data_IF_613784566334
#
_entry.id   IF_613784566334
#
_cell.length_a   1.000
_cell.length_b   1.000
_cell.length_c   1.000
_cell.angle_alpha   90.00
_cell.angle_beta   90.00
_cell.angle_gamma   90.00
#
_symmetry.space_group_name_H-M   'P 1'
#
loop_
_entity.id
_entity.type
_entity.pdbx_description
1 polymer ?
#
# COMPACT_ATOMS: atom_id res chain seq x y z
N UNK A 1 8.75 -25.86 -11.47
CA UNK A 1 8.83 -24.24 -11.32
C UNK A 1 8.21 -23.50 -10.60
N UNK A 2 9.08 -22.81 -9.69
CA UNK A 2 8.29 -22.01 -9.53
C UNK A 2 9.13 -20.54 -10.12
N UNK A 3 8.21 -19.32 -10.60
CA UNK A 3 8.69 -18.36 -11.36
C UNK A 3 8.15 -17.13 -10.74
N UNK A 4 8.87 -16.19 -10.78
CA UNK A 4 9.23 -14.91 -10.20
C UNK A 4 8.48 -13.91 -10.91
N UNK A 5 7.32 -13.13 -10.61
CA UNK A 5 6.36 -12.29 -10.62
C UNK A 5 6.69 -11.00 -10.49
N UNK A 6 5.41 -10.31 -10.12
CA UNK A 6 6.11 -8.92 -9.76
C UNK A 6 7.00 -8.99 -8.29
N UNK A 7 8.10 -7.52 -8.44
CA UNK A 7 8.78 -7.65 -7.24
C UNK A 7 8.03 -7.47 -5.53
N UNK A 8 6.88 -6.77 -5.68
CA UNK A 8 6.13 -5.72 -4.53
C UNK A 8 4.93 -6.95 -4.08
N UNK A 9 4.28 -7.03 -4.97
CA UNK A 9 3.00 -7.97 -4.79
C UNK A 9 2.50 -8.45 -6.37
N UNK A 10 2.32 -9.64 -6.58
CA UNK A 10 1.10 -10.37 -7.82
C UNK A 10 -0.05 -9.87 -7.48
N UNK A 11 -1.31 -8.92 -7.57
CA UNK A 11 -1.90 -8.33 -7.42
C UNK A 11 -3.25 -8.65 -8.03
N UNK A 12 -2.89 -9.65 -9.56
CA UNK A 12 -3.45 -9.74 -10.96
C UNK A 12 -2.88 -10.68 -11.52
N UNK A 13 -4.02 -11.86 -12.31
CA UNK A 13 -3.28 -12.95 -12.98
C UNK A 13 -4.81 -12.79 -13.86
N UNK A 14 -4.64 -12.97 -15.31
CA UNK A 14 -5.20 -13.22 -15.85
C UNK A 14 -4.76 -14.30 -17.14
N UNK A 15 -5.43 -15.40 -17.02
CA UNK A 15 -5.50 -16.34 -18.20
C UNK A 15 -5.85 -16.14 -19.66
N UNK A 16 -5.39 -16.46 -20.27
CA UNK A 16 -5.76 -16.31 -21.80
C UNK A 16 -6.58 -17.29 -21.97
N UNK A 17 -7.84 -17.01 -22.88
CA UNK A 17 -9.27 -17.72 -22.73
C UNK A 17 -9.08 -18.98 -23.03
N UNK A 18 -7.87 -19.19 -24.02
CA UNK A 18 -8.19 -20.45 -25.25
C UNK A 18 -6.29 -20.90 -24.97
N UNK A 19 -5.24 -20.32 -25.12
CA UNK A 19 -4.16 -21.00 -24.75
C UNK A 19 -3.56 -21.03 -23.59
N UNK A 20 -2.44 -22.09 -23.26
CA UNK A 20 -2.05 -22.06 -21.78
C UNK A 20 -0.59 -21.10 -21.45
N UNK A 21 -1.30 -20.00 -22.09
CA UNK A 21 -0.93 -18.65 -21.44
C UNK A 21 -1.39 -17.73 -20.42
N UNK A 22 -0.60 -17.52 -19.53
CA UNK A 22 -0.85 -16.55 -18.45
C UNK A 22 -0.36 -15.43 -18.42
N UNK A 23 -0.90 -14.09 -18.23
CA UNK A 23 -0.75 -13.03 -17.71
C UNK A 23 -0.36 -12.34 -16.42
N UNK A 24 0.34 -11.95 -15.86
CA UNK A 24 0.41 -11.49 -14.06
C UNK A 24 1.34 -9.97 -14.12
N UNK A 25 0.41 -9.30 -13.19
CA UNK A 25 1.27 -7.99 -12.85
C UNK A 25 0.68 -7.75 -11.68
N UNK A 26 1.37 -6.54 -11.16
CA UNK A 26 1.32 -5.89 -9.47
C UNK A 26 1.17 -4.71 -9.64
N UNK A 27 2.60 -3.87 -8.71
CA UNK A 27 2.88 -2.70 -8.73
C UNK A 27 3.83 -2.12 -9.61
N UNK A 28 4.58 -3.14 -10.04
CA UNK A 28 5.67 -2.90 -11.23
C UNK A 28 4.83 -2.06 -12.33
N UNK A 29 5.67 -1.53 -12.87
CA UNK A 29 5.12 -1.35 -14.47
C UNK A 29 5.59 -1.98 -15.44
N UNK A 30 5.27 -2.96 -15.19
CA UNK A 30 5.03 -4.46 -16.50
C UNK A 30 4.76 -5.27 -16.48
N UNK A 31 4.18 -6.17 -17.42
CA UNK A 31 3.23 -6.74 -17.43
C UNK A 31 4.49 -8.27 -17.72
N UNK A 32 4.31 -9.35 -16.79
CA UNK A 32 5.00 -10.46 -17.72
C UNK A 32 3.66 -11.87 -18.08
N UNK A 33 4.01 -12.17 -19.30
CA UNK A 33 3.59 -13.24 -19.86
C UNK A 33 4.46 -14.79 -19.88
N UNK A 34 3.52 -15.49 -19.07
CA UNK A 34 3.97 -17.37 -19.15
C UNK A 34 3.26 -18.25 -19.91
N UNK A 35 4.34 -19.02 -20.27
CA UNK A 35 4.33 -19.85 -21.52
C UNK A 35 4.73 -21.31 -20.90
N UNK A 36 4.28 -22.49 -21.09
CA UNK A 36 4.60 -23.98 -20.55
C UNK A 36 6.12 -24.23 -21.68
N UNK A 37 7.23 -23.72 -21.37
CA UNK A 37 8.27 -24.18 -22.59
C UNK A 37 8.95 -25.30 -21.74
N UNK A 38 8.81 -25.94 -20.75
CA UNK A 38 9.46 -27.24 -20.56
C UNK A 38 9.12 -28.12 -20.98
N UNK A 39 9.81 -29.41 -20.95
CA UNK A 39 9.42 -30.45 -22.11
C UNK A 39 8.66 -31.57 -20.69
N UNK A 40 8.92 -31.54 -19.49
CA UNK A 40 8.13 -32.10 -18.63
C UNK A 40 8.27 -31.15 -17.32
N UNK A 41 6.63 -31.41 -16.75
CA UNK A 41 6.12 -30.72 -15.81
C UNK A 41 6.99 -30.62 -14.26
N UNK A 42 7.12 -29.67 -14.08
CA UNK A 42 8.06 -29.32 -12.26
C UNK A 42 7.03 -29.00 -11.28
N UNK A 43 7.28 -29.22 -10.71
CA UNK A 43 6.39 -28.21 -9.61
C UNK A 43 7.47 -28.34 -8.05
N UNK A 44 7.72 -27.05 -7.74
CA UNK A 44 8.30 -27.29 -6.38
C UNK A 44 7.57 -26.77 -5.29
N UNK A 45 7.02 -28.33 -4.38
CA UNK A 45 6.17 -27.86 -3.59
C UNK A 45 6.93 -27.31 -2.05
N UNK A 46 7.67 -27.63 -1.38
CA UNK A 46 8.32 -27.07 -0.39
C UNK A 46 8.37 -25.73 -0.17
N UNK A 47 8.55 -24.90 -1.92
CA UNK A 47 9.01 -23.32 -1.86
C UNK A 47 7.74 -22.86 -1.96
N UNK A 48 6.68 -23.39 -2.99
CA UNK A 48 5.55 -23.14 -2.99
C UNK A 48 4.24 -23.02 -1.25
N UNK A 49 4.62 -24.41 -0.76
CA UNK A 49 4.51 -24.24 0.84
C UNK A 49 5.02 -22.90 1.41
N UNK A 50 6.30 -22.43 1.44
CA UNK A 50 6.71 -21.54 2.33
C UNK A 50 5.92 -20.28 1.71
N UNK A 51 6.07 -19.89 0.15
CA UNK A 51 5.35 -18.81 -0.59
C UNK A 51 4.01 -18.71 0.13
N UNK A 52 2.77 -19.52 0.48
CA UNK A 52 1.38 -19.86 0.89
C UNK A 52 1.43 -19.04 1.98
N UNK A 53 2.57 -19.89 3.03
CA UNK A 53 2.61 -19.75 4.58
C UNK A 53 3.27 -17.99 4.47
N UNK A 54 4.37 -17.35 4.21
CA UNK A 54 4.03 -16.02 4.37
C UNK A 54 2.81 -15.27 3.90
N UNK A 55 2.55 -15.50 2.44
CA UNK A 55 1.58 -14.76 1.56
C UNK A 55 0.21 -14.35 3.34
N UNK A 56 -0.23 -15.59 3.81
CA UNK A 56 -0.95 -16.23 4.62
C UNK A 56 -0.66 -14.65 6.11
N UNK A 57 0.59 -14.85 6.20
CA UNK A 57 0.80 -13.96 7.66
C UNK A 57 1.00 -12.56 7.52
N UNK A 58 1.29 -12.06 6.01
CA UNK A 58 1.59 -10.45 5.43
C UNK A 58 -0.17 -9.94 5.37
N UNK A 59 -0.89 -10.80 4.56
CA UNK A 59 -2.27 -10.71 4.72
C UNK A 59 -2.94 -9.96 6.09
N UNK A 60 -2.56 -11.67 7.52
CA UNK A 60 -3.24 -10.93 8.67
C UNK A 60 -2.83 -9.88 9.06
N UNK A 61 -1.18 -9.73 8.65
CA UNK A 61 -0.62 -8.47 9.65
C UNK A 61 -0.83 -6.81 8.44
N UNK A 62 -1.28 -6.95 7.66
CA UNK A 62 -1.81 -5.87 6.90
C UNK A 62 -3.11 -5.96 7.06
N UNK A 63 -3.99 -6.47 7.30
CA UNK A 63 -5.36 -6.30 7.53
C UNK A 63 -6.13 -5.13 8.10
N UNK A 64 -5.15 -4.29 8.88
CA UNK A 64 -5.91 -2.93 9.05
C UNK A 64 -4.98 -1.75 8.60
N UNK A 65 -4.33 -2.43 7.36
CA UNK A 65 -3.27 -1.33 7.17
C UNK A 65 -4.02 -0.80 5.70
N UNK A 66 -3.87 0.47 5.36
CA UNK A 66 -4.57 0.72 4.14
C UNK A 66 -2.96 1.23 3.07
N UNK A 67 -3.04 1.13 2.14
CA UNK A 67 -2.22 1.87 0.97
C UNK A 67 -2.70 3.28 0.86
N UNK A 68 -1.49 4.09 1.01
CA UNK A 68 -1.99 5.48 0.05
C UNK A 68 -0.83 5.87 -0.44
N UNK A 69 -0.98 6.92 -1.48
CA UNK A 69 0.12 7.25 -1.92
C UNK A 69 0.83 8.64 -1.17
N UNK A 70 2.37 8.71 -0.76
CA UNK A 70 3.10 9.19 0.02
C UNK A 70 2.01 11.07 -0.44
N UNK A 71 2.15 11.23 -1.33
CA UNK A 71 2.05 12.40 -1.80
C UNK A 71 0.62 12.98 -0.94
N UNK A 72 -0.59 11.85 -0.42
CA UNK A 72 -1.65 11.93 0.10
C UNK A 72 -1.04 12.64 1.44
N UNK A 73 -0.85 11.46 1.89
CA UNK A 73 -0.31 11.75 3.63
C UNK A 73 0.35 12.89 3.88
N UNK A 74 1.32 13.51 2.89
CA UNK A 74 2.00 14.99 3.07
C UNK A 74 1.02 15.87 2.95
N UNK A 75 0.15 15.75 2.14
CA UNK A 75 -1.23 16.76 2.06
C UNK A 75 -1.15 16.74 3.50
N UNK A 76 -1.94 15.71 3.71
CA UNK A 76 -3.06 15.08 5.14
C UNK A 76 -2.23 16.09 6.32
N UNK A 77 -1.15 15.38 6.46
CA UNK A 77 -0.22 15.82 7.33
C UNK A 77 0.40 17.35 7.33
N UNK A 78 0.38 17.82 6.44
CA UNK A 78 0.22 19.55 6.09
C UNK A 78 -0.90 20.37 6.49
N UNK A 79 -2.11 19.96 6.27
CA UNK A 79 -3.33 20.08 6.63
C UNK A 79 -3.70 20.59 7.79
N UNK A 80 -3.47 19.16 8.42
CA UNK A 80 -3.29 19.13 9.77
C UNK A 80 -2.40 20.20 10.87
N UNK A 81 -1.28 20.89 10.49
CA UNK A 81 -0.18 21.36 10.52
C UNK A 81 -0.58 23.01 10.44
N UNK A 82 -1.85 23.52 9.83
CA UNK A 82 -2.22 24.48 9.17
C UNK A 82 -3.91 24.78 10.57
N UNK A 83 -4.21 23.40 10.50
CA UNK A 83 -5.22 23.65 11.59
C UNK A 83 -4.81 23.93 12.99
N UNK A 84 -3.46 22.86 13.52
CA UNK A 84 -2.71 23.50 14.77
C UNK A 84 -2.68 24.92 14.84
N UNK A 85 -1.88 25.70 14.08
CA UNK A 85 -1.47 27.13 13.91
C UNK A 85 -1.80 28.13 13.87
N UNK A 86 -3.74 27.73 13.24
CA UNK A 86 -4.81 28.79 13.16
C UNK A 86 -5.44 28.39 14.87
N UNK A 87 -5.61 27.77 15.18
CA UNK A 87 -5.84 27.68 16.93
C UNK A 87 -4.81 28.20 18.44
N UNK A 88 -3.58 28.63 17.60
CA UNK A 88 -2.63 29.13 18.76
C UNK A 88 -2.69 30.45 18.12
N UNK A 89 -3.25 30.95 16.83
CA UNK A 89 -3.37 31.96 16.80
C UNK A 89 -4.61 32.93 17.31
N UNK A 90 -5.68 32.22 17.72
CA UNK A 90 -7.07 32.47 17.84
C UNK A 90 -7.18 32.54 19.36
N UNK A 91 -6.00 32.14 20.25
CA UNK A 91 -5.37 32.39 21.63
C UNK A 91 -5.07 33.18 22.46
N UNK A 92 -4.21 34.23 21.05
CA UNK A 92 -3.29 35.37 21.62
C UNK A 92 -4.05 36.43 21.76
N UNK A 93 -5.38 36.48 20.53
CA UNK A 93 -5.92 37.56 20.49
C UNK A 93 -7.42 38.20 21.74
N UNK A 94 -7.35 37.20 22.80
CA UNK A 94 -8.39 37.27 23.64
C UNK A 94 -8.02 37.86 24.85
N UNK A 95 -7.09 37.90 25.01
CA UNK A 95 -6.36 38.59 26.35
C UNK A 95 -5.81 39.82 26.63
N UNK A 96 -6.57 40.91 26.32
CA UNK A 96 -6.29 42.28 26.20
C UNK A 96 -7.15 43.15 26.37
N UNK A 97 -8.10 43.35 27.43
CA UNK A 97 -9.09 44.31 28.04
C UNK A 97 -10.18 43.91 28.77
N UNK A 98 -10.29 44.72 29.99
CA UNK A 98 -9.79 45.98 30.61
C UNK A 98 -9.52 45.66 32.00
N UNK A 99 -8.29 46.30 32.31
CA UNK A 99 -8.20 47.00 33.74
C UNK A 99 -8.83 48.08 34.16
N UNK A 100 -9.59 48.66 35.49
CA UNK A 100 -9.81 49.96 35.35
C UNK A 100 -11.33 50.17 35.84
N UNK A 101 -11.78 49.80 36.51
CA UNK A 101 -12.48 50.49 37.20
C UNK A 101 -12.42 50.99 38.83
N UNK A 102 -11.59 51.43 39.15
CA UNK A 102 -11.45 52.04 40.32
C UNK A 102 -12.71 52.87 41.08
N UNK A 103 -13.81 52.14 42.01
CA UNK A 103 -13.82 53.16 43.34
C UNK A 103 -15.00 51.87 44.43
#
# INVERSE_FOLDING_TARGET
>A
MLLEADNHVVNCLQPHPYDPILASSGIDYNIKIWSPLEQSPSFNRVLAEEVITRNELMLEETRNTITVPASFMLRMLASLNHIRADRLDDRSEGSGQENEDEQ
#
